data_IF_565332028972
#
_entry.id   IF_565332028972
#
_cell.length_a   1.000
_cell.length_b   1.000
_cell.length_c   1.000
_cell.angle_alpha   90.00
_cell.angle_beta   90.00
_cell.angle_gamma   90.00
#
_symmetry.space_group_name_H-M   'P 1'
#
loop_
_entity.id
_entity.type
_entity.pdbx_description
1 polymer ?
#
# COMPACT_ATOMS: atom_id res chain seq x y z
N UNK A 1 2.84 10.86 -25.02
CA UNK A 1 3.31 10.32 -24.11
C UNK A 1 4.37 11.17 -23.12
N UNK A 2 4.06 11.85 -22.22
CA UNK A 2 5.10 12.92 -21.07
C UNK A 2 6.23 11.58 -20.71
N UNK A 3 7.24 11.60 -20.36
CA UNK A 3 7.95 10.53 -19.43
C UNK A 3 8.04 11.31 -18.05
N UNK A 4 7.83 11.37 -17.15
CA UNK A 4 7.76 11.92 -15.74
C UNK A 4 8.79 11.56 -15.43
N UNK A 5 10.06 12.62 -15.19
CA UNK A 5 11.19 12.79 -14.50
C UNK A 5 11.28 11.70 -13.47
N UNK A 6 11.82 10.82 -13.48
CA UNK A 6 11.66 9.88 -11.83
C UNK A 6 11.91 10.48 -10.61
N UNK A 7 11.38 10.14 -9.45
CA UNK A 7 11.78 10.29 -8.27
C UNK A 7 13.64 10.56 -8.21
N UNK A 8 13.90 11.35 -7.88
CA UNK A 8 15.24 11.73 -7.12
C UNK A 8 16.09 10.98 -6.31
N UNK A 9 15.56 9.38 -7.18
CA UNK A 9 16.01 8.49 -5.76
C UNK A 9 16.74 7.62 -6.68
N UNK A 10 17.82 7.17 -6.31
CA UNK A 10 18.94 6.18 -7.43
C UNK A 10 18.01 4.87 -7.66
N UNK A 11 18.10 4.24 -8.84
CA UNK A 11 17.42 3.27 -9.26
C UNK A 11 15.80 3.10 -9.57
N UNK A 12 15.06 4.41 -9.52
CA UNK A 12 14.13 5.03 -9.96
C UNK A 12 14.33 5.18 -11.42
N UNK A 13 13.16 4.56 -12.11
CA UNK A 13 13.13 5.54 -13.77
C UNK A 13 12.29 6.38 -14.02
N UNK A 14 12.37 6.99 -15.30
CA UNK A 14 11.06 7.89 -15.67
C UNK A 14 10.08 6.94 -15.86
N UNK A 15 9.09 7.22 -15.68
CA UNK A 15 7.72 6.25 -16.31
C UNK A 15 6.91 7.12 -16.87
N UNK A 16 5.92 6.75 -17.44
CA UNK A 16 5.00 7.06 -18.69
C UNK A 16 3.85 7.40 -17.84
N UNK A 17 2.99 8.36 -18.40
CA UNK A 17 1.84 8.89 -17.77
C UNK A 17 0.57 7.73 -17.72
N UNK A 18 0.79 6.74 -18.17
CA UNK A 18 0.05 5.50 -18.14
C UNK A 18 0.28 4.36 -16.75
N UNK A 19 1.45 4.29 -16.57
CA UNK A 19 2.49 3.39 -15.86
C UNK A 19 2.25 4.60 -14.64
N UNK A 20 2.21 5.85 -14.84
CA UNK A 20 1.52 6.53 -13.26
C UNK A 20 0.22 6.30 -12.87
N UNK A 21 -0.63 6.55 -13.75
CA UNK A 21 -2.23 6.81 -14.00
C UNK A 21 -2.17 5.46 -13.10
N UNK A 22 -2.26 4.00 -13.83
CA UNK A 22 -2.17 3.03 -13.16
C UNK A 22 -2.22 2.56 -11.54
N UNK A 23 -0.70 3.48 -11.09
CA UNK A 23 -0.72 3.23 -10.07
C UNK A 23 -1.32 4.14 -8.81
N UNK A 24 -1.50 5.06 -9.60
CA UNK A 24 -2.30 5.93 -9.00
C UNK A 24 -4.40 5.30 -8.37
N UNK A 25 -4.53 4.62 -10.00
CA UNK A 25 -5.53 4.15 -9.49
C UNK A 25 -5.57 2.94 -8.57
N UNK A 26 -4.15 2.13 -8.30
CA UNK A 26 -3.99 1.33 -7.36
C UNK A 26 -4.03 1.70 -5.61
N UNK A 27 -3.52 3.26 -6.40
CA UNK A 27 -3.50 3.54 -4.51
C UNK A 27 -5.06 4.14 -4.14
N UNK A 28 -5.74 4.38 -4.90
CA UNK A 28 -7.35 5.01 -4.54
C UNK A 28 -7.50 2.98 -4.07
N UNK A 29 -7.75 1.96 -4.75
CA UNK A 29 -7.77 0.53 -4.32
C UNK A 29 -7.75 0.46 -2.76
N UNK A 30 -6.24 0.73 -2.32
CA UNK A 30 -5.41 0.31 -1.75
C UNK A 30 -5.99 0.85 -0.10
N UNK A 31 -6.02 2.51 -0.28
CA UNK A 31 -6.78 3.60 0.17
C UNK A 31 -8.47 2.69 1.16
N UNK A 32 -9.53 2.72 -0.22
CA UNK A 32 -10.32 1.54 0.02
C UNK A 32 -10.53 0.65 0.98
N UNK A 33 -9.67 0.09 0.65
CA UNK A 33 -9.57 -1.86 1.84
C UNK A 33 -8.99 -1.03 2.70
N UNK A 34 -8.43 -0.84 3.20
CA UNK A 34 -7.86 0.26 4.38
C UNK A 34 -9.43 0.91 5.11
N UNK A 35 -9.35 1.55 4.65
CA UNK A 35 -10.80 2.16 5.33
C UNK A 35 -11.72 1.65 5.72
N UNK A 36 -11.92 0.37 5.10
CA UNK A 36 -12.92 -0.48 5.33
C UNK A 36 -12.65 -1.28 6.41
N UNK A 37 -11.21 -1.61 6.39
CA UNK A 37 -10.72 -1.79 8.32
C UNK A 37 -10.70 -0.68 9.33
N UNK A 38 -11.04 0.26 9.31
CA UNK A 38 -10.73 1.03 9.87
C UNK A 38 -12.47 1.18 10.48
N UNK A 39 -13.03 1.16 9.30
CA UNK A 39 -14.49 1.34 9.74
C UNK A 39 -15.11 -0.12 10.63
N UNK A 40 -14.60 -1.20 10.57
CA UNK A 40 -14.61 -2.46 11.24
C UNK A 40 -14.57 -2.20 12.70
N UNK A 41 -13.01 -1.15 12.70
CA UNK A 41 -12.47 -0.93 13.78
C UNK A 41 -13.42 -0.04 14.75
N UNK A 42 -13.48 0.89 14.21
CA UNK A 42 -14.93 1.57 14.87
C UNK A 42 -16.03 0.76 15.61
N UNK A 43 -16.49 0.11 14.48
CA UNK A 43 -17.92 -1.19 15.06
C UNK A 43 -17.62 -1.38 16.36
N UNK A 44 -16.20 -2.15 16.59
CA UNK A 44 -15.57 -2.69 17.18
C UNK A 44 -15.50 -1.60 18.85
N UNK A 45 -14.89 -0.60 19.01
CA UNK A 45 -15.20 0.22 19.26
C UNK A 45 -16.35 0.78 20.22
N UNK A 46 -17.02 0.60 19.37
CA UNK A 46 -18.58 0.92 19.78
C UNK A 46 -19.27 -0.04 20.23
N UNK A 47 -18.97 -1.10 19.69
CA UNK A 47 -19.61 -1.92 20.49
C UNK A 47 -19.20 -2.43 21.79
N UNK A 48 -17.86 -2.56 22.11
CA UNK A 48 -17.29 -2.35 23.53
C UNK A 48 -17.90 -0.85 24.37
N UNK A 49 -18.04 0.28 23.59
CA UNK A 49 -18.72 1.43 24.45
C UNK A 49 -19.81 0.77 24.83
N UNK A 50 -20.61 0.77 24.19
CA UNK A 50 -22.15 -0.45 24.44
C UNK A 50 -22.36 -1.11 25.84
N UNK A 51 -21.09 -1.52 25.88
CA UNK A 51 -21.41 -2.84 26.82
C UNK A 51 -21.75 -4.34 26.48
N UNK A 52 -21.69 -4.08 24.70
CA UNK A 52 -22.81 -5.34 24.13
C UNK A 52 -21.52 -6.79 24.00
N UNK A 53 -19.78 -6.55 24.10
CA UNK A 53 -18.89 -7.36 23.64
C UNK A 53 -17.71 -7.03 24.58
N UNK A 54 -17.07 -8.17 25.67
CA UNK A 54 -15.38 -7.67 26.39
C UNK A 54 -14.71 -7.58 25.02
N UNK A 55 -14.71 -7.98 24.01
CA UNK A 55 -14.09 -8.04 22.75
C UNK A 55 -14.67 -7.76 21.42
N UNK A 56 -14.83 -7.02 20.85
CA UNK A 56 -15.26 -6.02 19.83
C UNK A 56 -16.04 -7.38 18.93
N UNK A 57 -17.02 -6.69 17.79
CA UNK A 57 -17.70 -7.85 17.18
C UNK A 57 -17.06 -8.48 15.78
N UNK A 58 -15.62 -7.73 16.03
CA UNK A 58 -14.86 -8.30 14.96
C UNK A 58 -13.25 -8.91 15.31
N UNK A 59 -12.52 -9.58 15.27
CA UNK A 59 -11.61 -10.51 15.34
C UNK A 59 -10.11 -9.29 15.54
N UNK A 60 -9.78 -8.47 16.45
CA UNK A 60 -8.53 -7.48 16.18
C UNK A 60 -7.22 -8.02 15.52
N UNK A 61 -6.77 -9.21 15.61
CA UNK A 61 -5.72 -9.69 15.30
C UNK A 61 -5.80 -10.13 13.78
N UNK A 62 -7.06 -10.72 12.89
CA UNK A 62 -7.33 -10.62 11.98
C UNK A 62 -7.39 -9.90 11.06
N UNK A 63 -7.77 -8.35 11.60
CA UNK A 63 -7.86 -7.32 11.00
C UNK A 63 -6.75 -6.57 10.79
N UNK A 64 -5.41 -6.98 11.85
CA UNK A 64 -4.01 -6.42 11.39
C UNK A 64 -3.43 -7.48 10.63
N UNK A 65 -3.74 -8.41 10.48
CA UNK A 65 -3.51 -9.55 9.69
C UNK A 65 -3.66 -9.22 8.13
N UNK A 66 -5.07 -8.81 7.79
CA UNK A 66 -5.46 -8.32 6.80
C UNK A 66 -5.37 -6.92 6.62
N UNK A 67 -4.87 -5.90 7.12
CA UNK A 67 -4.30 -4.44 6.89
C UNK A 67 -2.48 -4.56 6.61
N UNK A 68 -1.90 -5.56 6.99
CA UNK A 68 -0.34 -5.79 6.58
C UNK A 68 -0.71 -6.60 5.26
N UNK A 69 -1.45 -7.40 5.07
CA UNK A 69 -1.54 -8.61 3.66
C UNK A 69 -2.15 -7.79 2.64
N UNK A 70 -2.59 -6.66 2.72
CA UNK A 70 -3.37 -5.09 1.60
C UNK A 70 -1.90 -4.78 1.41
N UNK A 71 -1.68 -4.01 2.80
CA UNK A 71 0.07 -3.11 2.30
C UNK A 71 0.99 -3.84 1.45
N UNK A 72 1.43 -4.91 1.80
CA UNK A 72 2.00 -6.00 1.00
C UNK A 72 1.99 -5.93 -0.44
N UNK A 73 0.54 -6.86 -1.00
CA UNK A 73 0.03 -6.89 -1.92
C UNK A 73 0.17 -5.45 -2.78
N UNK A 74 -0.42 -4.19 -2.27
CA UNK A 74 -0.09 -3.36 -2.99
C UNK A 74 1.48 -2.71 -3.46
N UNK A 75 2.21 -2.82 -2.20
CA UNK A 75 3.49 -2.28 -2.81
C UNK A 75 4.19 -3.70 -3.94
N UNK A 76 3.45 -4.72 -3.79
CA UNK A 76 4.34 -5.67 -4.49
C UNK A 76 3.68 -5.15 -6.06
N UNK A 77 2.27 -4.98 -6.16
CA UNK A 77 1.37 -4.66 -7.60
C UNK A 77 1.98 -3.32 -8.05
N UNK A 78 1.95 -2.23 -6.84
CA UNK A 78 2.96 -0.89 -7.24
C UNK A 78 4.33 -1.12 -7.97
N UNK A 79 5.52 -2.13 -7.83
CA UNK A 79 6.42 -2.26 -7.90
C UNK A 79 6.77 -3.12 -9.34
N UNK A 80 6.25 -3.92 -9.39
CA UNK A 80 5.87 -4.99 -10.74
C UNK A 80 5.37 -3.59 -11.82
N UNK A 81 4.71 -2.18 -11.90
CA UNK A 81 4.52 -1.60 -12.61
C UNK A 81 6.16 -0.76 -13.05
N UNK A 82 6.40 0.29 -11.55
CA UNK A 82 7.29 0.87 -11.66
C UNK A 82 9.34 0.32 -12.14
N UNK A 83 9.12 -1.14 -11.93
CA UNK A 83 10.28 -1.89 -11.86
C UNK A 83 11.62 -1.14 -11.77
N UNK A 84 11.70 -0.76 -10.74
CA UNK A 84 13.01 -0.11 -10.16
C UNK A 84 14.14 -0.67 -10.82
N UNK A 85 15.51 -0.57 -11.31
CA UNK A 85 16.70 -1.19 -11.67
C UNK A 85 17.39 -0.92 -10.19
N UNK A 86 18.53 -1.69 -10.49
CA UNK A 86 19.86 -2.48 -9.18
C UNK A 86 20.62 -1.04 -9.62
N UNK A 87 21.28 -0.34 -9.03
CA UNK A 87 22.26 0.60 -8.81
C UNK A 87 23.49 0.08 -9.08
N UNK A 88 24.11 0.53 -9.73
CA UNK A 88 25.80 0.39 -9.89
C UNK A 88 26.88 0.98 -8.70
N UNK A 89 27.46 0.40 -7.99
CA UNK A 89 28.30 0.60 -7.10
C UNK A 89 29.86 0.77 -6.86
N UNK A 90 30.44 1.87 -6.24
CA UNK A 90 31.86 2.32 -7.13
C UNK A 90 32.43 1.09 -7.27
N UNK A 91 32.35 0.28 -6.07
CA UNK A 91 33.06 -1.12 -6.43
C UNK A 91 32.88 -2.03 -7.58
N UNK A 92 31.43 -2.32 -8.01
CA UNK A 92 31.30 -2.25 -9.42
C UNK A 92 32.42 -2.34 -10.22
N UNK A 93 33.01 -1.10 -10.36
CA UNK A 93 34.24 -0.93 -11.72
C UNK A 93 35.44 -1.26 -11.68
N UNK A 94 36.17 -2.04 -10.71
CA UNK A 94 37.42 -2.60 -10.50
C UNK A 94 37.08 -4.06 -11.01
#
# INVERSE_FOLDING_TARGET
MTEHKGLPVAGYKAQSDKAVALVNENKILEERCLRQIDAMNKHNMDAEAAGIAKSGQYDPRMMALARTGIQEAFMWMNRAVFQPDRIKLPEDAE
#
